data_IF_640729802024
#
_entry.id   IF_640729802024
#
_cell.length_a   1.000
_cell.length_b   1.000
_cell.length_c   1.000
_cell.angle_alpha   90.00
_cell.angle_beta   90.00
_cell.angle_gamma   90.00
#
_symmetry.space_group_name_H-M   'P 1'
#
loop_
_entity.id
_entity.type
_entity.pdbx_description
1 polymer ?
#
# COMPACT_ATOMS: atom_id res chain seq x y z
N UNK A 1 2.31 -15.09 -27.60
CA UNK A 1 2.28 -14.73 -27.31
C UNK A 1 1.91 -13.98 -26.71
N UNK A 2 2.26 -14.50 -26.94
CA UNK A 2 2.33 -14.01 -26.03
C UNK A 2 1.74 -13.16 -25.29
N UNK A 3 2.42 -13.29 -25.43
CA UNK A 3 1.89 -12.45 -24.96
C UNK A 3 1.41 -11.92 -24.26
N UNK A 4 1.03 -12.96 -23.81
CA UNK A 4 1.58 -12.40 -22.89
C UNK A 4 1.11 -12.43 -22.14
N UNK A 5 1.67 -12.19 -21.71
CA UNK A 5 1.12 -11.44 -20.96
C UNK A 5 0.44 -11.50 -20.67
N UNK A 6 0.46 -10.88 -21.13
CA UNK A 6 -0.10 -11.33 -20.33
C UNK A 6 -0.19 -11.38 -18.94
N UNK A 7 -1.55 -11.08 -18.44
CA UNK A 7 -1.87 -10.59 -17.04
C UNK A 7 -2.20 -12.63 -16.69
N UNK A 8 -1.35 -12.84 -15.30
CA UNK A 8 -0.85 -13.83 -14.77
C UNK A 8 -1.32 -13.78 -13.36
N UNK A 9 -1.22 -14.98 -12.56
CA UNK A 9 -1.18 -14.62 -10.56
C UNK A 9 0.80 -14.95 -10.71
N UNK A 10 0.66 -14.27 -9.59
CA UNK A 10 2.39 -14.18 -8.80
C UNK A 10 2.83 -15.65 -9.03
N UNK A 11 1.92 -16.91 -9.19
CA UNK A 11 2.92 -17.78 -9.42
C UNK A 11 3.19 -18.21 -10.45
N UNK A 12 2.25 -18.18 -11.40
CA UNK A 12 2.40 -18.23 -12.49
C UNK A 12 3.83 -17.70 -13.50
N UNK A 13 3.74 -15.90 -12.64
CA UNK A 13 4.71 -15.23 -13.09
C UNK A 13 6.35 -15.70 -13.15
N UNK A 14 6.39 -16.93 -11.75
CA UNK A 14 7.64 -17.09 -11.05
C UNK A 14 7.91 -18.38 -11.54
N UNK A 15 7.10 -19.19 -12.45
CA UNK A 15 6.90 -20.81 -12.17
C UNK A 15 8.26 -21.34 -12.05
N UNK A 16 9.11 -21.09 -12.96
CA UNK A 16 10.65 -21.86 -13.03
C UNK A 16 11.23 -21.19 -11.67
N UNK A 17 10.94 -21.07 -10.86
CA UNK A 17 11.76 -20.82 -9.52
C UNK A 17 10.31 -21.01 -8.78
N UNK A 18 8.96 -21.02 -8.37
CA UNK A 18 8.13 -21.61 -7.85
C UNK A 18 7.94 -21.09 -6.13
N UNK A 19 7.81 -19.84 -6.44
CA UNK A 19 7.73 -19.41 -4.81
C UNK A 19 6.60 -18.81 -4.77
N UNK A 20 5.47 -19.83 -3.92
CA UNK A 20 3.73 -19.42 -4.32
C UNK A 20 3.87 -18.46 -2.84
N UNK A 21 4.03 -17.37 -3.14
CA UNK A 21 4.15 -16.49 -2.60
C UNK A 21 2.77 -15.59 -3.32
N UNK A 22 2.19 -15.15 -2.39
CA UNK A 22 1.01 -14.00 -2.45
C UNK A 22 1.20 -12.72 -1.93
N UNK A 23 0.34 -11.93 -2.66
CA UNK A 23 0.97 -10.49 -2.16
C UNK A 23 0.33 -9.28 -2.02
N UNK A 24 -0.04 -8.84 -1.22
CA UNK A 24 -1.13 -7.70 -0.94
C UNK A 24 -0.64 -6.02 -1.30
N UNK A 25 -1.71 -6.04 -1.17
CA UNK A 25 -1.23 -4.27 -1.02
C UNK A 25 -1.22 -3.31 -0.29
N UNK A 26 -1.41 -2.77 0.51
CA UNK A 26 -0.82 -2.00 1.86
C UNK A 26 -1.40 -0.45 1.19
N UNK A 27 -2.28 -0.20 1.25
CA UNK A 27 -2.73 1.51 1.44
C UNK A 27 -2.54 2.42 2.39
N UNK A 28 -2.20 3.12 2.66
CA UNK A 28 -2.09 3.96 4.26
C UNK A 28 -2.87 5.59 3.58
N UNK A 29 -3.86 6.07 4.24
CA UNK A 29 -4.33 7.23 4.29
C UNK A 29 -3.77 7.70 5.41
N UNK A 30 -3.00 9.00 5.33
CA UNK A 30 -2.88 10.18 6.86
C UNK A 30 -2.69 11.48 6.21
N UNK A 31 -2.75 12.10 7.63
CA UNK A 31 -2.63 13.52 6.72
C UNK A 31 -1.14 13.65 7.05
N UNK A 32 -0.87 15.19 5.98
CA UNK A 32 0.09 15.24 5.47
C UNK A 32 0.97 15.48 6.82
N UNK A 33 2.56 14.89 6.45
CA UNK A 33 3.47 15.07 7.39
C UNK A 33 3.91 13.59 8.58
N UNK A 34 2.97 12.68 8.07
CA UNK A 34 2.64 11.49 8.79
C UNK A 34 2.81 10.42 8.21
N UNK A 35 3.50 10.22 6.93
CA UNK A 35 3.94 9.29 6.19
C UNK A 35 4.93 8.94 6.35
N UNK A 36 6.03 9.35 6.56
CA UNK A 36 7.20 9.17 6.78
C UNK A 36 7.35 8.17 8.05
N UNK A 37 6.47 8.34 8.90
CA UNK A 37 6.58 7.65 10.06
C UNK A 37 5.56 5.97 9.89
N UNK A 38 4.44 6.37 8.68
CA UNK A 38 4.07 5.24 8.08
C UNK A 38 5.43 4.10 7.57
N UNK A 39 6.27 4.85 6.82
CA UNK A 39 7.19 4.44 6.24
C UNK A 39 8.34 4.03 7.21
N UNK A 40 8.49 4.23 8.28
CA UNK A 40 9.98 4.15 9.17
C UNK A 40 8.88 2.69 9.38
N UNK A 41 7.63 2.66 10.41
CA UNK A 41 6.97 1.81 10.40
C UNK A 41 7.09 0.85 10.01
N UNK A 42 6.60 0.55 8.82
CA UNK A 42 6.61 -0.53 7.86
C UNK A 42 7.22 -1.15 7.45
N UNK A 43 8.94 -0.47 7.98
CA UNK A 43 9.82 -0.62 7.24
C UNK A 43 10.61 -1.50 8.43
N UNK A 44 10.61 -1.20 10.11
CA UNK A 44 10.47 -2.03 10.56
C UNK A 44 9.78 -3.29 11.06
N UNK A 45 9.07 -3.85 10.48
CA UNK A 45 7.90 -4.54 10.49
C UNK A 45 8.47 -5.20 9.55
N UNK A 46 9.01 -5.34 8.85
CA UNK A 46 9.70 -5.87 7.51
C UNK A 46 9.11 -5.87 6.00
N UNK A 47 8.20 -4.79 5.89
CA UNK A 47 8.07 -3.77 4.23
C UNK A 47 9.03 -3.16 3.61
N UNK A 48 8.85 -3.07 2.58
CA UNK A 48 9.99 -2.78 1.75
C UNK A 48 9.27 -1.68 0.45
N UNK A 49 10.03 -0.93 -0.14
CA UNK A 49 9.51 -0.14 -1.40
C UNK A 49 8.19 0.42 -1.14
N UNK A 50 8.20 1.17 0.11
CA UNK A 50 7.27 2.14 -0.17
C UNK A 50 7.22 3.10 -0.73
N UNK A 51 5.90 3.74 -1.22
CA UNK A 51 6.32 4.86 -2.00
C UNK A 51 4.42 5.70 -1.41
N UNK A 52 5.57 7.47 -1.80
CA UNK A 52 4.36 8.53 -0.93
C UNK A 52 4.10 9.19 -1.93
N UNK A 53 2.48 9.12 -2.23
CA UNK A 53 2.04 9.97 -2.79
C UNK A 53 1.54 11.37 -2.35
N UNK A 54 1.75 12.37 -2.90
CA UNK A 54 0.81 13.69 -2.14
C UNK A 54 0.05 13.92 -3.00
N UNK A 55 -1.25 14.42 -2.37
CA UNK A 55 -2.10 15.35 -2.99
C UNK A 55 -1.64 16.67 -3.22
N UNK A 56 -0.42 16.79 -4.05
CA UNK A 56 0.08 18.56 -4.10
C UNK A 56 -0.84 19.10 -5.49
N UNK A 57 -1.30 19.69 -5.09
CA UNK A 57 -2.03 20.01 -6.09
C UNK A 57 -2.83 21.63 -6.13
N UNK A 58 -2.54 22.15 -6.82
CA UNK A 58 -3.16 23.22 -6.68
C UNK A 58 -4.60 23.29 -7.16
N UNK A 59 -5.06 21.72 -6.77
CA UNK A 59 -6.41 21.40 -6.89
C UNK A 59 -7.06 21.85 -5.42
N UNK A 60 -8.19 22.07 -5.42
CA UNK A 60 -8.63 22.19 -4.51
C UNK A 60 -10.21 20.81 -4.59
N UNK A 61 -9.76 20.46 -5.53
CA UNK A 61 -10.83 19.11 -5.71
C UNK A 61 -10.21 18.07 -5.10
N UNK A 62 -11.50 17.70 -4.23
CA UNK A 62 -11.17 16.61 -3.06
C UNK A 62 -10.84 15.23 -4.53
N UNK A 63 -10.17 14.61 -4.50
CA UNK A 63 -9.95 13.18 -5.34
C UNK A 63 -10.79 12.07 -4.47
N UNK A 64 -11.07 10.99 -5.31
CA UNK A 64 -11.78 9.66 -4.60
C UNK A 64 -10.93 8.88 -5.28
N UNK A 65 -10.87 7.96 -4.18
CA UNK A 65 -10.14 6.29 -4.43
C UNK A 65 -10.48 5.89 -3.35
N UNK A 66 -10.81 4.12 -4.10
CA UNK A 66 -11.95 3.43 -3.88
C UNK A 66 -12.84 4.19 -2.51
N UNK A 67 -13.95 4.73 -3.13
CA UNK A 67 -14.41 4.91 -3.08
C UNK A 67 -14.74 6.21 -1.88
N UNK A 68 -13.50 6.70 -1.57
CA UNK A 68 -13.31 7.62 -0.42
C UNK A 68 -13.01 9.04 -0.75
N UNK A 69 -13.17 10.03 -0.50
CA UNK A 69 -12.97 10.89 -0.33
C UNK A 69 -11.58 11.58 -0.05
N UNK A 70 -10.70 11.80 -0.78
CA UNK A 70 -8.86 12.05 -0.60
C UNK A 70 -8.90 13.92 -0.50
N UNK A 71 -8.75 14.39 0.83
CA UNK A 71 -8.57 15.36 1.22
C UNK A 71 -7.21 16.18 0.57
N UNK A 72 -7.07 17.79 -0.37
CA UNK A 72 -5.39 17.58 -0.77
C UNK A 72 -4.39 17.76 0.11
N UNK A 73 -4.47 17.58 1.30
CA UNK A 73 -3.80 17.81 2.56
C UNK A 73 -3.60 16.38 3.18
N UNK A 74 -3.98 15.37 2.38
CA UNK A 74 -3.07 14.02 2.71
C UNK A 74 -2.40 13.17 1.99
N UNK A 75 -1.56 12.35 2.36
CA UNK A 75 -0.60 11.77 2.37
C UNK A 75 -1.29 10.24 1.80
N UNK A 76 -0.40 9.40 1.31
CA UNK A 76 -0.93 8.17 0.93
C UNK A 76 0.23 7.38 0.58
N UNK A 77 0.61 6.57 1.25
CA UNK A 77 1.36 5.15 1.66
C UNK A 77 1.00 4.20 0.47
N UNK A 78 1.83 3.75 -0.37
CA UNK A 78 1.29 2.25 -1.15
C UNK A 78 2.60 1.69 -0.95
N UNK A 79 2.32 0.41 0.18
CA UNK A 79 3.08 -0.87 -0.67
C UNK A 79 2.91 -2.17 -0.58
N UNK A 80 3.66 -3.03 -1.94
CA UNK A 80 3.68 -3.86 -2.04
C UNK A 80 4.01 -5.02 -1.10
N UNK A 81 3.34 -5.61 -0.27
CA UNK A 81 4.05 -7.06 0.58
C UNK A 81 3.80 -8.13 0.54
N UNK A 82 4.57 -8.82 0.80
CA UNK A 82 4.12 -10.79 1.03
C UNK A 82 3.01 -10.77 1.84
N UNK A 83 1.93 -11.55 1.43
CA UNK A 83 0.94 -11.76 2.34
C UNK A 83 0.90 -12.41 3.69
N UNK A 84 2.14 -13.31 3.79
CA UNK A 84 2.74 -13.38 5.31
C UNK A 84 3.04 -12.26 6.06
N UNK A 85 3.58 -10.92 5.60
CA UNK A 85 3.78 -10.05 6.28
C UNK A 85 3.10 -8.85 6.00
N UNK A 86 1.93 -9.24 5.36
CA UNK A 86 0.75 -8.12 5.19
C UNK A 86 -0.06 -8.13 6.77
N UNK A 87 -0.13 -8.83 7.46
CA UNK A 87 -0.98 -8.46 8.90
C UNK A 87 -0.04 -7.68 10.19
N UNK A 88 1.31 -8.40 10.17
CA UNK A 88 2.35 -7.40 11.19
C UNK A 88 2.33 -6.23 10.96
N UNK A 89 2.28 -6.11 9.91
CA UNK A 89 2.99 -4.60 9.18
C UNK A 89 1.38 -3.45 9.25
N UNK A 90 0.28 -3.87 8.73
CA UNK A 90 -0.69 -3.35 8.59
C UNK A 90 -1.06 -2.89 10.18
N UNK A 91 -0.81 -4.02 11.25
CA UNK A 91 -1.04 -3.79 12.62
C UNK A 91 -0.34 -2.87 13.08
N UNK A 92 0.86 -3.21 13.27
CA UNK A 92 1.99 -1.72 13.79
C UNK A 92 1.95 -0.56 13.09
N UNK A 93 1.05 -0.48 11.41
CA UNK A 93 0.93 0.47 10.94
C UNK A 93 -0.42 1.42 11.73
N UNK A 94 -1.28 0.41 11.94
CA UNK A 94 -2.43 1.02 12.93
C UNK A 94 -2.69 1.37 14.17
N UNK A 95 -1.62 1.23 14.90
CA UNK A 95 -1.13 1.14 16.12
C UNK A 95 -0.96 2.90 16.56
N UNK A 96 -0.26 3.12 14.88
CA UNK A 96 0.28 4.81 15.24
C UNK A 96 -0.54 5.56 14.37
N UNK A 97 -1.30 5.30 13.24
CA UNK A 97 -1.61 5.51 12.54
C UNK A 97 -3.41 5.44 12.70
N UNK A 98 -4.01 5.32 13.27
CA UNK A 98 -5.35 5.31 13.14
C UNK A 98 -6.15 5.96 12.89
N UNK A 99 -7.36 6.13 12.49
CA UNK A 99 -8.41 7.35 12.63
C UNK A 99 -8.07 8.22 13.91
N UNK A 100 -7.79 7.60 14.70
CA UNK A 100 -7.96 8.40 16.58
C UNK A 100 -6.60 8.93 17.00
N UNK A 101 -5.98 8.93 16.20
CA UNK A 101 -4.55 9.04 16.18
C UNK A 101 -4.56 10.70 15.92
N UNK A 102 -3.44 11.12 15.45
CA UNK A 102 -3.07 12.82 14.92
C UNK A 102 -3.00 12.44 13.44
N UNK A 103 -2.58 11.10 13.19
CA UNK A 103 -2.24 11.10 11.62
C UNK A 103 -3.82 11.04 11.03
N UNK A 104 -4.79 10.30 11.78
CA UNK A 104 -6.21 10.04 11.39
C UNK A 104 -6.20 9.42 10.13
N UNK A 105 -5.80 8.20 10.21
CA UNK A 105 -4.78 7.14 9.27
C UNK A 105 -6.45 6.32 9.09
N UNK A 106 -6.43 5.56 7.75
CA UNK A 106 -6.64 4.45 7.23
C UNK A 106 -5.98 3.55 6.51
N UNK A 107 -5.98 2.33 7.07
CA UNK A 107 -5.20 1.67 6.67
C UNK A 107 -5.78 0.41 5.99
N UNK A 108 -5.20 -0.11 5.08
CA UNK A 108 -6.24 -0.66 3.77
C UNK A 108 -5.25 -2.01 3.62
N UNK A 109 -5.73 -3.01 3.59
CA UNK A 109 -4.81 -4.33 2.40
C UNK A 109 -6.04 -4.81 1.39
N UNK A 110 -5.20 -4.86 0.64
CA UNK A 110 -6.00 -5.16 -1.34
C UNK A 110 -5.23 -7.28 -1.04
N UNK A 111 -6.21 -7.58 -1.80
CA UNK A 111 -5.01 -8.60 -2.48
C UNK A 111 -4.57 -8.33 -3.53
N UNK A 112 -3.38 -9.11 -4.39
CA UNK A 112 -3.24 -8.49 -6.07
C UNK A 112 -3.63 -9.79 -6.31
N UNK A 113 -4.34 -10.02 -7.17
CA UNK A 113 -4.22 -11.06 -8.22
C UNK A 113 -3.03 -11.14 -9.04
N UNK A 114 -2.71 -10.11 -9.37
CA UNK A 114 -1.72 -10.47 -10.64
C UNK A 114 -0.22 -9.12 -10.40
N UNK A 115 0.94 -10.07 -10.74
CA UNK A 115 1.93 -9.32 -9.97
C UNK A 115 2.65 -9.29 -11.18
N UNK A 116 3.29 -7.95 -11.97
CA UNK A 116 4.10 -8.64 -12.46
C UNK A 116 5.43 -7.90 -12.79
N UNK A 117 7.25 -8.62 -12.81
CA UNK A 117 8.13 -7.13 -12.70
C UNK A 117 8.95 -7.36 -13.86
#
# INVERSE_FOLDING_TARGET
MENEQTVITPVEIIQDEVVETKHKLIVVLVKRGYAYEVVKTATASGGRGAVILNGRGSSQTKKRLFGMDIAPEKEMVVMVVREDLAYPIVKEIYAIANFKSDAKGIVMALPISYLLD
#
